data_IF_847735194534
#
_entry.id   IF_847735194534
#
_cell.length_a   1.000
_cell.length_b   1.000
_cell.length_c   1.000
_cell.angle_alpha   90.00
_cell.angle_beta   90.00
_cell.angle_gamma   90.00
#
_symmetry.space_group_name_H-M   'P 1'
#
loop_
_entity.id
_entity.type
_entity.pdbx_description
1 polymer ?
#
# COMPACT_ATOMS: atom_id res chain seq x y z
N UNK A 1 11.65 -12.85 8.24
CA UNK A 1 10.89 -12.38 7.38
C UNK A 1 12.02 -12.23 5.96
N UNK A 2 10.99 -12.89 4.90
CA UNK A 2 11.82 -12.77 3.83
C UNK A 2 11.65 -11.93 2.78
N UNK A 3 12.47 -10.70 2.02
CA UNK A 3 12.93 -9.78 1.78
C UNK A 3 12.55 -10.36 0.22
N UNK A 4 11.43 -9.73 -0.85
CA UNK A 4 11.07 -9.82 -2.13
C UNK A 4 11.87 -9.29 -3.41
N UNK A 5 13.33 -9.11 -3.26
CA UNK A 5 14.38 -8.44 -4.57
C UNK A 5 13.35 -7.38 -5.05
N UNK A 6 12.20 -7.88 -5.93
CA UNK A 6 11.79 -6.91 -6.52
C UNK A 6 10.32 -6.19 -5.99
N UNK A 7 9.69 -6.56 -5.28
CA UNK A 7 8.85 -5.80 -4.36
C UNK A 7 9.31 -4.32 -3.31
N UNK A 8 8.72 -3.52 -3.39
CA UNK A 8 8.86 -2.54 -2.42
C UNK A 8 8.24 -2.96 -0.89
N UNK A 9 8.33 -2.94 -0.45
CA UNK A 9 7.32 -3.74 0.84
C UNK A 9 7.87 -2.18 1.87
N UNK A 10 7.09 -1.78 2.37
CA UNK A 10 6.60 -0.80 3.07
C UNK A 10 5.88 -1.02 4.29
N UNK A 11 6.17 -0.66 5.69
CA UNK A 11 5.04 -0.64 6.72
C UNK A 11 4.07 0.62 7.43
N UNK A 12 3.23 1.10 7.40
CA UNK A 12 2.30 2.09 7.57
C UNK A 12 2.21 2.18 8.99
N UNK A 13 2.44 0.84 9.98
CA UNK A 13 1.76 1.16 11.32
C UNK A 13 3.36 1.52 12.42
N UNK A 14 4.14 1.40 11.45
CA UNK A 14 5.32 2.48 12.69
C UNK A 14 5.14 3.95 12.63
N UNK A 15 4.44 4.35 14.04
CA UNK A 15 3.90 5.92 14.13
C UNK A 15 5.00 6.68 14.35
N UNK A 16 6.24 6.17 13.86
CA UNK A 16 7.93 6.91 13.97
C UNK A 16 8.01 6.41 12.51
N UNK A 17 7.93 5.66 11.53
CA UNK A 17 8.48 5.82 10.08
C UNK A 17 8.72 7.28 9.67
N UNK A 18 9.50 7.64 9.79
CA UNK A 18 10.39 9.24 8.92
C UNK A 18 10.58 8.69 7.78
N UNK A 19 9.96 9.49 7.15
CA UNK A 19 9.46 9.55 5.88
C UNK A 19 11.12 9.78 5.00
N UNK A 20 12.30 8.97 5.67
CA UNK A 20 13.46 8.90 5.24
C UNK A 20 13.49 8.34 3.96
N UNK A 21 13.02 7.16 3.91
CA UNK A 21 12.62 6.52 2.37
C UNK A 21 12.13 7.42 0.95
N UNK A 22 13.28 8.06 0.29
CA UNK A 22 13.34 8.88 -0.96
C UNK A 22 11.94 7.90 -2.08
N UNK A 23 11.58 6.78 -1.57
CA UNK A 23 10.53 6.37 -2.33
C UNK A 23 8.77 5.63 -1.68
N UNK A 24 8.61 6.86 -0.49
CA UNK A 24 7.50 7.09 -0.01
C UNK A 24 7.12 8.53 -0.22
N UNK A 25 5.93 8.92 -0.39
CA UNK A 25 5.67 10.43 -0.93
C UNK A 25 4.43 10.40 0.26
N UNK A 26 4.38 11.42 1.17
CA UNK A 26 3.03 11.90 2.02
C UNK A 26 2.10 12.37 0.99
N UNK A 27 0.81 11.75 1.33
CA UNK A 27 -0.50 12.57 0.32
C UNK A 27 -0.97 13.94 1.10
N UNK A 28 -0.06 14.81 0.85
CA UNK A 28 -0.23 16.30 2.10
C UNK A 28 -1.67 16.74 1.55
N UNK A 29 -1.76 16.94 0.36
CA UNK A 29 -3.59 17.52 0.16
C UNK A 29 -4.49 16.58 0.29
N UNK A 30 -4.10 15.12 0.61
CA UNK A 30 -4.96 14.15 0.36
C UNK A 30 -5.88 14.08 -0.56
N UNK A 31 -5.42 14.45 -2.14
CA UNK A 31 -6.03 14.01 -3.30
C UNK A 31 -6.05 12.44 -3.50
N UNK A 32 -5.10 11.61 -3.56
CA UNK A 32 -4.83 10.43 -3.48
C UNK A 32 -5.87 10.12 -2.35
N UNK A 33 -5.95 10.39 -1.19
CA UNK A 33 -6.96 9.45 -0.55
C UNK A 33 -8.56 9.93 -1.07
N UNK A 34 -8.52 10.63 -1.77
CA UNK A 34 -10.00 11.70 -2.24
C UNK A 34 -10.23 10.86 -3.30
N UNK A 35 -9.40 10.72 -4.70
CA UNK A 35 -9.20 9.92 -5.24
C UNK A 35 -9.50 8.38 -5.38
N UNK A 36 -8.72 7.80 -4.45
CA UNK A 36 -8.43 6.74 -4.44
C UNK A 36 -9.41 5.62 -3.36
N UNK A 37 -9.87 6.61 -2.23
CA UNK A 37 -10.37 5.94 -0.57
C UNK A 37 -11.06 6.54 -0.64
N UNK A 38 -11.72 7.21 -1.42
CA UNK A 38 -13.33 8.60 -0.93
C UNK A 38 -14.41 7.66 -0.25
N UNK A 39 -15.01 6.56 -0.17
CA UNK A 39 -15.61 5.68 0.57
C UNK A 39 -14.73 4.56 1.49
N UNK A 40 -13.65 5.00 1.96
CA UNK A 40 -12.84 3.81 3.19
C UNK A 40 -13.82 4.30 4.91
N UNK A 41 -14.28 3.45 5.02
CA UNK A 41 -14.43 3.24 6.25
C UNK A 41 -13.92 2.98 7.51
N UNK A 42 -12.79 2.54 6.78
CA UNK A 42 -12.11 2.08 7.79
C UNK A 42 -10.26 2.28 8.20
N UNK A 43 -9.71 1.74 8.94
CA UNK A 43 -8.21 2.05 8.73
C UNK A 43 -7.38 0.83 7.94
N UNK A 44 -6.61 0.53 7.49
CA UNK A 44 -5.81 -0.29 6.61
C UNK A 44 -5.98 -0.29 4.97
N UNK A 45 -6.93 0.40 4.96
CA UNK A 45 -6.66 0.04 3.39
C UNK A 45 -5.32 0.03 2.78
N UNK A 46 -5.42 -0.46 1.10
CA UNK A 46 -4.34 0.04 0.14
C UNK A 46 -4.63 -0.77 -0.80
N UNK A 47 -3.53 0.41 -2.11
CA UNK A 47 -3.52 -0.24 -3.28
C UNK A 47 -2.54 -0.46 -4.07
N UNK A 48 -2.35 -1.62 -4.86
CA UNK A 48 -1.26 -2.12 -5.54
C UNK A 48 -1.26 -1.81 -6.56
N UNK A 49 -0.28 -0.97 -7.76
CA UNK A 49 -0.52 -0.35 -8.76
C UNK A 49 0.08 -0.99 -9.26
N UNK A 50 0.29 -1.91 -10.84
CA UNK A 50 0.95 -2.68 -11.80
C UNK A 50 1.49 -1.72 -12.50
N UNK A 51 2.41 -1.99 -13.09
CA UNK A 51 3.46 -0.74 -14.65
C UNK A 51 2.41 -0.78 -15.51
N UNK A 52 1.68 -1.51 -15.68
CA UNK A 52 0.42 -1.76 -16.84
C UNK A 52 -0.44 -1.00 -16.67
N UNK A 53 -1.03 0.07 -15.32
CA UNK A 53 -1.53 0.46 -14.75
C UNK A 53 -3.00 -0.16 -13.97
N UNK A 54 -3.09 -1.51 -13.98
CA UNK A 54 -3.89 -2.46 -13.04
C UNK A 54 -3.30 -2.30 -12.23
N UNK A 55 -4.43 -2.52 -10.92
CA UNK A 55 -4.03 -2.47 -9.55
C UNK A 55 -5.49 -3.59 -9.08
N UNK A 56 -5.33 -3.66 -7.71
CA UNK A 56 -5.40 -4.31 -6.70
C UNK A 56 -5.64 -3.74 -5.54
N UNK A 57 -7.42 -2.88 -5.11
CA UNK A 57 -7.83 -2.08 -4.00
C UNK A 57 -8.48 -3.03 -3.05
N UNK A 58 -7.99 -2.75 -1.89
CA UNK A 58 -8.37 -3.55 -0.74
C UNK A 58 -8.90 -2.58 0.27
N UNK A 59 -10.01 -2.60 1.30
CA UNK A 59 -10.60 -1.95 2.26
C UNK A 59 -10.56 -2.84 3.36
N UNK A 60 -9.94 -2.32 4.27
CA UNK A 60 -9.85 -3.20 5.27
C UNK A 60 -8.42 -3.79 6.02
N UNK A 61 -8.15 -4.30 7.06
CA UNK A 61 -6.69 -5.02 7.32
C UNK A 61 -6.24 -6.30 6.75
N UNK A 62 -5.45 -6.19 6.30
CA UNK A 62 -4.59 -7.53 6.17
C UNK A 62 -3.31 -8.07 6.52
N UNK A 63 -2.82 -9.00 6.45
CA UNK A 63 -1.91 -9.79 7.11
C UNK A 63 -0.90 -9.14 5.86
N UNK A 64 0.32 -8.64 5.81
CA UNK A 64 1.40 -8.37 5.27
C UNK A 64 2.14 -9.58 3.93
N UNK A 65 2.09 -10.52 4.83
CA UNK A 65 2.55 -12.29 4.34
C UNK A 65 1.30 -12.20 3.30
N UNK A 66 0.09 -12.36 2.98
CA UNK A 66 -0.46 -12.29 2.37
C UNK A 66 -0.61 -11.49 1.16
N UNK A 67 -0.16 -10.28 1.68
CA UNK A 67 -0.60 -9.01 0.33
C UNK A 67 0.91 -10.09 -0.84
N UNK A 68 1.84 -10.56 -0.65
CA UNK A 68 2.45 -11.14 -2.17
C UNK A 68 2.05 -12.34 -2.67
N UNK A 69 0.76 -12.67 -2.07
CA UNK A 69 0.14 -13.96 -1.91
C UNK A 69 -1.15 -13.60 -2.83
N UNK A 70 -1.47 -12.12 -3.30
CA UNK A 70 -2.40 -11.30 -4.34
C UNK A 70 -1.39 -11.50 -5.41
N UNK A 71 -0.57 -10.99 -5.15
CA UNK A 71 0.35 -10.37 -6.59
C UNK A 71 0.37 -11.62 -7.45
N UNK A 72 1.31 -13.28 -7.41
CA UNK A 72 1.38 -14.29 -7.31
C UNK A 72 0.01 -14.81 -8.27
N UNK A 73 -0.85 -14.98 -7.82
CA UNK A 73 -2.14 -15.31 -8.03
C UNK A 73 -2.92 -14.97 -9.66
N UNK A 74 -2.24 -14.12 -10.02
CA UNK A 74 -2.34 -13.55 -11.48
C UNK A 74 -1.32 -14.29 -12.44
#
# INVERSE_FOLDING_TARGET
>A
MKKYKNIIQYYIVEQMYNYKSKKVVEDKNGEIKKLLFGNADFCGNYIIIEPNGEYIKKYGEYQQDEIPKLIKKR
#
